data_IF_862609875410
#
_entry.id   IF_862609875410
#
_cell.length_a   1.000
_cell.length_b   1.000
_cell.length_c   1.000
_cell.angle_alpha   90.00
_cell.angle_beta   90.00
_cell.angle_gamma   90.00
#
_symmetry.space_group_name_H-M   'P 1'
#
loop_
_entity.id
_entity.type
_entity.pdbx_description
1 polymer ?
#
# COMPACT_ATOMS: atom_id res chain seq x y z
N UNK A 1 -20.59 3.66 17.11
CA UNK A 1 -19.10 3.96 16.75
C UNK A 1 -19.15 4.26 15.30
N UNK A 2 -18.38 5.62 15.13
CA UNK A 2 -18.31 6.14 13.58
C UNK A 2 -17.26 5.01 13.15
N UNK A 3 -17.74 4.33 11.88
CA UNK A 3 -16.55 3.65 11.39
C UNK A 3 -15.77 4.31 10.68
N UNK A 4 -14.67 3.94 10.49
CA UNK A 4 -13.08 4.50 10.26
C UNK A 4 -12.69 3.81 8.93
N UNK A 5 -11.88 4.44 8.00
CA UNK A 5 -11.58 3.64 6.64
C UNK A 5 -9.86 4.19 6.53
N UNK A 6 -8.88 2.98 6.47
CA UNK A 6 -7.34 3.64 6.08
C UNK A 6 -7.29 3.98 4.37
N UNK A 7 -6.92 4.76 4.19
CA UNK A 7 -6.59 5.46 2.46
C UNK A 7 -5.15 5.04 2.73
N UNK A 8 -4.86 4.00 2.03
CA UNK A 8 -3.40 3.85 1.59
C UNK A 8 -3.20 4.33 0.33
N UNK A 9 -2.12 4.73 0.37
CA UNK A 9 -1.68 5.38 -1.41
C UNK A 9 0.29 5.02 -1.48
N UNK A 10 0.21 3.98 -2.62
CA UNK A 10 1.91 3.82 -2.64
C UNK A 10 1.51 4.24 -4.23
N UNK A 11 3.65 5.14 -4.11
CA UNK A 11 4.12 5.02 -5.38
C UNK A 11 4.14 3.88 -6.33
N UNK A 12 4.05 4.47 -7.06
CA UNK A 12 4.63 2.66 -8.00
C UNK A 12 5.46 3.51 -9.49
N UNK A 13 6.27 2.83 -9.65
CA UNK A 13 7.47 3.37 -11.17
C UNK A 13 7.34 1.61 -11.93
N UNK A 14 7.14 1.99 -13.33
CA UNK A 14 7.98 0.79 -13.68
C UNK A 14 8.58 0.43 -14.06
N UNK A 15 9.83 0.71 -12.88
CA UNK A 15 10.93 -0.07 -12.89
C UNK A 15 12.31 0.51 -14.30
N UNK A 16 13.65 -0.10 -14.50
CA UNK A 16 14.37 0.55 -15.39
C UNK A 16 13.92 0.38 -16.49
N UNK A 17 12.66 -0.24 -16.97
CA UNK A 17 12.51 -0.49 -18.32
C UNK A 17 11.59 0.43 -19.14
N UNK A 18 11.20 1.13 -18.49
CA UNK A 18 10.35 2.52 -18.58
C UNK A 18 10.94 3.84 -18.44
N UNK A 19 11.44 4.48 -18.70
CA UNK A 19 12.10 6.25 -18.44
C UNK A 19 11.12 7.10 -17.95
N UNK A 20 10.52 7.50 -16.51
CA UNK A 20 10.00 7.98 -15.84
C UNK A 20 8.40 7.64 -15.65
N UNK A 21 7.94 6.69 -16.44
CA UNK A 21 6.66 6.10 -15.54
C UNK A 21 6.23 5.95 -14.20
N UNK A 22 5.46 6.83 -13.52
CA UNK A 22 5.32 6.59 -12.04
C UNK A 22 3.99 7.06 -12.00
N UNK A 23 3.05 6.29 -11.03
CA UNK A 23 1.68 6.64 -10.88
C UNK A 23 1.06 6.01 -9.16
N UNK A 24 0.43 6.74 -9.03
CA UNK A 24 -0.08 6.66 -7.60
C UNK A 24 -0.98 5.34 -7.44
N UNK A 25 -0.72 4.29 -6.59
CA UNK A 25 -2.02 3.16 -6.62
C UNK A 25 -2.83 3.89 -5.31
N UNK A 26 -3.98 3.95 -5.56
CA UNK A 26 -4.95 3.99 -4.16
C UNK A 26 -5.65 2.90 -3.54
N UNK A 27 -5.91 2.21 -2.15
CA UNK A 27 -6.63 1.47 -2.35
C UNK A 27 -7.06 2.39 -0.25
N UNK A 28 -8.56 1.51 -0.23
CA UNK A 28 -9.38 1.76 1.15
C UNK A 28 -9.03 0.14 1.60
N UNK A 29 -9.24 0.90 2.81
CA UNK A 29 -8.89 -0.34 3.88
C UNK A 29 -10.01 -0.63 4.92
N UNK A 30 -11.38 -1.00 4.99
CA UNK A 30 -11.92 -1.58 5.94
C UNK A 30 -11.20 -1.05 7.87
N UNK A 31 -12.19 -0.64 9.01
CA UNK A 31 -11.87 -0.72 10.54
C UNK A 31 -11.01 -2.21 10.77
N UNK A 32 -11.18 -2.56 10.06
CA UNK A 32 -10.81 -4.53 10.61
C UNK A 32 -9.56 -4.57 9.76
N UNK A 33 -9.11 -4.16 8.41
CA UNK A 33 -8.07 -4.77 8.17
C UNK A 33 -7.17 -4.09 9.42
N UNK A 34 -5.80 -5.08 9.13
CA UNK A 34 -4.22 -4.79 9.53
C UNK A 34 -3.76 -4.19 9.09
N UNK A 35 -2.29 -4.14 9.66
CA UNK A 35 -1.15 -3.51 9.03
C UNK A 35 -0.50 -4.25 7.82
N UNK A 36 -0.57 -5.24 8.06
CA UNK A 36 -0.03 -6.77 7.08
C UNK A 36 -1.06 -6.70 5.85
N UNK A 37 -2.22 -6.62 6.36
CA UNK A 37 -3.14 -6.20 5.07
C UNK A 37 -2.86 -5.33 4.24
N UNK A 38 -2.47 -4.25 4.59
CA UNK A 38 -2.18 -3.10 3.82
C UNK A 38 -0.87 -3.10 3.20
N UNK A 39 0.50 -4.15 3.94
CA UNK A 39 1.68 -3.75 3.34
C UNK A 39 1.56 -5.27 2.72
N UNK A 40 0.65 -6.09 2.61
CA UNK A 40 0.58 -7.12 1.36
C UNK A 40 0.27 -6.80 0.29
N UNK A 41 -0.63 -5.96 0.30
CA UNK A 41 -1.35 -5.25 -1.01
C UNK A 41 0.22 -4.01 -1.25
N UNK A 42 0.28 -3.21 -0.81
CA UNK A 42 1.82 -2.63 -0.67
C UNK A 42 2.91 -3.23 -1.75
N UNK A 43 3.19 -4.16 -1.07
CA UNK A 43 4.51 -4.90 -1.44
C UNK A 43 4.00 -6.04 -2.65
N UNK A 44 2.55 -6.71 -3.14
CA UNK A 44 2.49 -7.30 -4.19
C UNK A 44 2.68 -8.70 -4.02
N UNK A 45 2.93 -9.23 -2.10
CA UNK A 45 3.52 -10.52 -1.96
C UNK A 45 2.53 -11.14 -0.87
N UNK A 46 2.80 -12.25 -1.47
CA UNK A 46 1.61 -13.27 -0.41
C UNK A 46 2.19 -14.01 1.26
N UNK A 47 3.45 -13.70 1.00
CA UNK A 47 3.86 -13.95 2.35
C UNK A 47 4.59 -12.90 3.10
N UNK A 48 4.65 -13.20 4.62
CA UNK A 48 5.44 -11.85 5.41
C UNK A 48 7.03 -11.86 5.23
N UNK A 49 7.43 -13.20 5.36
CA UNK A 49 8.90 -12.69 5.04
C UNK A 49 10.07 -12.24 4.08
N UNK A 50 8.70 -11.68 3.10
CA UNK A 50 8.94 -11.27 1.50
C UNK A 50 8.66 -9.90 1.38
N UNK A 51 8.00 -9.53 2.73
CA UNK A 51 7.52 -8.26 2.98
C UNK A 51 8.49 -6.93 4.03
N UNK A 52 9.87 -8.14 4.01
CA UNK A 52 10.77 -6.61 4.92
C UNK A 52 11.95 -6.40 3.81
N UNK A 53 11.78 -6.91 2.70
CA UNK A 53 12.18 -6.35 1.07
C UNK A 53 11.49 -5.50 0.75
N UNK A 54 10.62 -5.28 0.69
CA UNK A 54 9.85 -3.77 0.42
C UNK A 54 10.51 -2.73 0.37
N UNK A 55 10.36 -1.62 -0.90
CA UNK A 55 11.19 -0.82 -0.59
C UNK A 55 10.09 0.52 -1.18
N UNK A 56 9.47 1.07 -0.99
CA UNK A 56 8.29 1.90 -1.86
C UNK A 56 7.56 2.88 -0.31
N UNK A 57 7.67 4.06 -1.17
CA UNK A 57 6.87 5.08 -0.35
C UNK A 57 4.99 5.11 -0.24
N UNK A 58 5.04 4.33 1.02
CA UNK A 58 3.27 4.24 1.09
C UNK A 58 2.76 4.97 2.00
N UNK A 59 2.02 5.76 2.08
CA UNK A 59 1.34 6.70 2.85
C UNK A 59 -0.29 6.40 3.46
N UNK A 60 -0.44 6.24 4.84
CA UNK A 60 -1.55 6.41 5.39
C UNK A 60 -1.92 7.16 6.00
N UNK A 61 -3.43 7.28 5.90
CA UNK A 61 -4.91 8.40 5.99
C UNK A 61 -5.38 7.64 6.43
N UNK A 62 -6.00 7.94 7.89
CA UNK A 62 -7.28 7.47 8.45
C UNK A 62 -8.35 8.69 8.30
N UNK A 63 -9.43 7.98 7.38
CA UNK A 63 -10.43 8.98 7.19
C UNK A 63 -11.87 8.22 8.10
N UNK A 64 -12.67 9.47 8.52
CA UNK A 64 -13.63 9.09 9.30
C UNK A 64 -14.93 10.02 8.42
#
# INVERSE_FOLDING_TARGET
MEEWEIVAILDRSAGNDSVGEMWQETKVFDQKATLFDVIKWAANQTHQSQIELFRGNLKLTIAQ
#
